data_IF_332663863766
#
_entry.id   IF_332663863766
#
_cell.length_a   1.000
_cell.length_b   1.000
_cell.length_c   1.000
_cell.angle_alpha   90.00
_cell.angle_beta   90.00
_cell.angle_gamma   90.00
#
_symmetry.space_group_name_H-M   'P 1'
#
loop_
_entity.id
_entity.type
_entity.pdbx_description
1 polymer ?
#
# COMPACT_ATOMS: atom_id res chain seq x y z
N UNK A 1 -15.07 -26.59 5.16
CA UNK A 1 -13.99 -25.67 4.79
C UNK A 1 -14.03 -24.17 5.57
N UNK A 2 -14.05 -24.20 6.27
CA UNK A 2 -13.90 -22.01 7.27
C UNK A 2 -12.16 -22.11 7.93
N UNK A 3 -10.94 -22.69 7.39
CA UNK A 3 -9.90 -22.12 8.18
C UNK A 3 -8.88 -21.11 7.28
N UNK A 4 -8.91 -20.96 6.02
CA UNK A 4 -8.65 -19.86 4.79
C UNK A 4 -9.17 -18.78 5.08
N UNK A 5 -10.30 -18.36 5.52
CA UNK A 5 -11.11 -17.19 5.67
C UNK A 5 -10.29 -16.37 6.71
N UNK A 6 -9.76 -16.97 7.97
CA UNK A 6 -9.08 -16.35 8.97
C UNK A 6 -7.76 -16.15 8.85
N UNK A 7 -7.17 -16.70 7.63
CA UNK A 7 -5.52 -15.64 6.89
C UNK A 7 -5.48 -14.90 6.14
N UNK A 8 -6.99 -14.21 6.25
CA UNK A 8 -6.58 -13.03 5.75
C UNK A 8 -5.75 -11.83 6.66
N UNK A 9 -5.00 -10.94 6.10
CA UNK A 9 -5.19 -9.93 7.16
C UNK A 9 -5.74 -8.83 7.33
N UNK A 10 -6.70 -8.87 6.36
CA UNK A 10 -7.91 -7.33 6.45
C UNK A 10 -9.21 -7.94 5.42
N UNK A 11 -10.24 -7.21 5.78
CA UNK A 11 -11.48 -7.70 5.30
C UNK A 11 -11.39 -6.42 4.03
N UNK A 12 -11.52 -6.72 2.96
CA UNK A 12 -11.55 -5.41 2.02
C UNK A 12 -13.31 -5.50 1.23
N UNK A 13 -13.72 -4.53 0.96
CA UNK A 13 -14.99 -3.86 0.76
C UNK A 13 -15.31 -2.85 -0.40
N UNK A 14 -16.00 -3.25 -1.53
CA UNK A 14 -15.55 -2.08 -2.76
C UNK A 14 -17.34 -1.31 -2.55
N UNK A 15 -17.49 -0.56 -2.58
CA UNK A 15 -18.45 0.10 -2.25
C UNK A 15 -18.78 1.98 -3.40
N UNK A 16 -19.50 2.33 -3.84
CA UNK A 16 -19.87 3.67 -4.04
C UNK A 16 -19.68 5.15 -3.46
N UNK A 17 -18.76 5.64 -4.11
CA UNK A 17 -18.37 6.93 -3.28
C UNK A 17 -19.59 7.63 -3.90
N UNK A 18 -19.31 8.46 -5.20
CA UNK A 18 -20.50 8.91 -6.20
C UNK A 18 -19.98 9.19 -7.02
N UNK A 19 -20.51 10.03 -8.06
CA UNK A 19 -20.59 9.48 -9.56
C UNK A 19 -18.49 9.82 -10.09
N UNK A 20 -17.75 10.08 -9.01
CA UNK A 20 -16.09 10.97 -10.00
C UNK A 20 -15.72 9.31 -9.59
N UNK A 21 -15.91 8.50 -8.30
CA UNK A 21 -15.11 7.71 -7.88
C UNK A 21 -15.75 6.40 -7.22
N UNK A 22 -14.92 5.38 -7.17
CA UNK A 22 -15.28 3.98 -6.46
C UNK A 22 -14.61 3.78 -4.88
N UNK A 23 -15.06 3.45 -4.44
CA UNK A 23 -14.80 3.31 -2.38
C UNK A 23 -14.28 1.84 -2.27
N UNK A 24 -13.12 2.12 -1.41
CA UNK A 24 -12.23 0.25 -0.76
C UNK A 24 -12.53 0.69 0.15
N UNK A 25 -13.09 0.07 1.00
CA UNK A 25 -12.55 0.02 3.05
C UNK A 25 -12.33 -1.07 3.08
N UNK A 26 -11.37 -0.52 4.19
CA UNK A 26 -10.00 -1.61 4.39
C UNK A 26 -10.60 -1.80 6.56
N UNK A 27 -10.53 -3.18 6.64
CA UNK A 27 -11.01 -3.16 7.83
C UNK A 27 -9.58 -4.56 8.23
N UNK A 28 -8.89 -4.35 9.33
CA UNK A 28 -8.59 -5.18 9.70
C UNK A 28 -9.34 -6.91 10.53
N UNK A 29 -9.20 -8.12 9.73
CA UNK A 29 -9.95 -9.36 10.19
C UNK A 29 -8.78 -9.95 10.96
N UNK A 30 -7.59 -9.89 10.82
CA UNK A 30 -6.85 -10.80 11.44
C UNK A 30 -5.31 -9.92 12.14
N UNK A 31 -5.80 -9.54 13.07
CA UNK A 31 -4.51 -8.21 13.60
C UNK A 31 -2.75 -9.47 13.81
N UNK A 32 -2.82 -9.95 14.11
CA UNK A 32 -1.89 -11.52 14.43
C UNK A 32 -1.12 -11.65 12.74
N UNK A 33 -1.84 -12.00 11.70
CA UNK A 33 -1.54 -11.96 10.49
C UNK A 33 -1.21 -10.82 9.91
N UNK A 34 -1.72 -9.37 9.91
CA UNK A 34 -1.68 -8.15 9.80
C UNK A 34 0.09 -8.12 10.51
N UNK A 35 0.20 -8.40 11.89
CA UNK A 35 1.59 -7.77 12.24
C UNK A 35 2.77 -8.91 11.48
N UNK A 36 2.12 -9.97 11.58
CA UNK A 36 3.26 -10.73 10.73
C UNK A 36 3.78 -10.47 9.30
N UNK A 37 2.77 -10.13 8.67
CA UNK A 37 3.03 -9.93 7.45
C UNK A 37 3.78 -8.53 7.25
N UNK A 38 3.50 -7.64 7.88
CA UNK A 38 4.32 -6.38 8.74
C UNK A 38 5.58 -6.70 9.09
N UNK A 39 6.00 -7.66 9.52
CA UNK A 39 7.51 -7.93 10.10
C UNK A 39 8.13 -8.81 9.11
N UNK A 40 7.27 -9.60 8.69
CA UNK A 40 8.18 -10.06 7.12
C UNK A 40 8.56 -9.14 5.88
N UNK A 41 7.65 -8.30 5.78
CA UNK A 41 7.70 -7.01 5.07
C UNK A 41 9.05 -6.16 5.13
N UNK A 42 9.21 -5.65 6.08
CA UNK A 42 9.52 -5.14 6.74
C UNK A 42 11.21 -5.10 7.11
N UNK A 43 11.32 -6.74 7.18
CA UNK A 43 12.48 -7.65 7.55
C UNK A 43 13.18 -7.49 5.76
N UNK A 44 12.61 -6.97 5.08
CA UNK A 44 13.13 -7.43 3.26
C UNK A 44 12.36 -8.73 2.81
N UNK A 45 11.64 -8.85 2.87
CA UNK A 45 11.25 -10.42 2.64
C UNK A 45 9.47 -10.17 2.28
N UNK A 46 8.98 -9.34 1.16
CA UNK A 46 8.44 -8.77 0.34
C UNK A 46 7.53 -10.06 -0.70
N UNK A 47 8.43 -10.66 -1.27
CA UNK A 47 8.36 -11.93 -1.57
C UNK A 47 7.98 -13.09 -1.44
N UNK A 48 8.13 -13.25 0.14
CA UNK A 48 7.43 -13.87 1.01
C UNK A 48 6.06 -13.86 1.79
N UNK A 49 5.85 -12.49 1.85
CA UNK A 49 4.52 -12.08 2.29
C UNK A 49 3.76 -12.33 1.11
N UNK A 50 4.11 -11.80 0.03
CA UNK A 50 3.41 -12.62 -1.31
C UNK A 50 2.75 -13.70 -1.54
N UNK A 51 3.84 -14.76 -1.19
CA UNK A 51 3.33 -15.74 -1.48
C UNK A 51 2.62 -16.46 -0.29
N UNK A 52 3.04 -15.33 1.04
CA UNK A 52 1.98 -15.94 2.03
C UNK A 52 0.29 -15.04 2.37
N UNK A 53 0.33 -14.42 1.05
CA UNK A 53 -1.32 -13.88 1.00
C UNK A 53 -1.44 -14.54 0.01
N UNK A 54 -1.12 -15.05 -0.88
CA UNK A 54 -1.40 -16.03 -2.39
C UNK A 54 -1.76 -17.33 -1.41
N UNK A 55 -0.85 -17.99 -0.95
CA UNK A 55 -1.33 -19.24 -0.77
C UNK A 55 -2.04 -19.40 0.60
N UNK A 56 -2.58 -18.01 1.24
CA UNK A 56 -3.26 -18.22 2.63
C UNK A 56 -2.51 -18.91 3.48
N UNK A 57 -1.49 -18.46 3.67
CA UNK A 57 -0.38 -19.42 4.75
C UNK A 57 -0.43 -18.49 6.30
N UNK A 58 -0.08 -19.19 7.81
CA UNK A 58 0.35 -18.46 8.55
C UNK A 58 1.57 -17.07 8.45
N UNK A 59 1.47 -15.92 8.53
CA UNK A 59 2.54 -15.16 8.46
C UNK A 59 3.47 -15.57 9.35
N UNK A 60 4.38 -16.00 8.44
CA UNK A 60 5.99 -16.41 8.56
C UNK A 60 7.32 -15.99 7.94
N UNK A 61 8.23 -15.37 8.26
CA UNK A 61 9.15 -15.26 7.75
C UNK A 61 10.03 -16.24 7.15
N UNK A 62 11.08 -16.33 6.05
CA UNK A 62 11.62 -17.00 5.47
C UNK A 62 12.59 -17.46 5.74
N UNK A 63 13.39 -16.68 6.50
CA UNK A 63 14.51 -16.50 7.25
C UNK A 63 14.38 -15.31 8.86
N UNK A 64 15.56 -15.47 9.67
CA UNK A 64 15.80 -14.07 10.25
C UNK A 64 16.51 -14.54 11.48
N UNK A 65 17.43 -13.24 11.89
CA UNK A 65 18.77 -13.40 12.41
C UNK A 65 18.36 -12.11 13.51
N UNK A 66 19.36 -12.11 14.34
CA UNK A 66 18.73 -10.86 15.49
C UNK A 66 19.62 -9.44 14.94
N UNK A 67 19.85 -9.17 13.81
CA UNK A 67 20.68 -8.18 13.45
C UNK A 67 19.52 -7.33 12.49
N UNK A 68 18.71 -8.38 11.66
CA UNK A 68 17.26 -8.35 10.77
C UNK A 68 16.23 -8.04 11.86
N UNK A 69 16.00 -8.50 13.09
CA UNK A 69 14.83 -8.46 14.23
C UNK A 69 15.46 -7.01 14.65
N UNK A 70 16.73 -6.41 15.35
CA UNK A 70 16.47 -5.05 15.40
C UNK A 70 16.59 -4.18 14.61
N UNK A 71 17.02 -4.09 13.56
CA UNK A 71 16.58 -3.37 12.32
C UNK A 71 15.14 -2.99 12.67
N UNK A 72 14.20 -4.04 11.98
CA UNK A 72 12.87 -4.08 11.60
C UNK A 72 12.23 -3.17 13.04
N UNK A 73 12.47 -3.79 14.28
CA UNK A 73 12.30 -3.24 15.70
C UNK A 73 12.65 -1.44 15.53
N UNK A 74 13.63 -1.30 15.02
CA UNK A 74 14.05 0.61 15.03
C UNK A 74 13.23 0.70 14.25
N UNK A 75 12.38 0.46 13.50
CA UNK A 75 11.74 0.86 12.29
C UNK A 75 10.17 1.42 12.95
N UNK A 76 10.09 0.39 13.69
CA UNK A 76 8.29 1.03 14.71
C UNK A 76 8.28 1.14 15.57
N UNK A 77 9.42 1.59 16.59
CA UNK A 77 10.09 2.51 18.06
C UNK A 77 9.73 3.62 17.61
N UNK A 78 9.22 4.40 18.50
CA UNK A 78 9.23 6.07 18.69
C UNK A 78 10.46 6.86 19.12
N UNK A 79 10.75 8.23 18.89
CA UNK A 79 12.02 8.41 18.85
C UNK A 79 11.50 9.53 18.32
N UNK A 80 11.70 10.89 18.81
CA UNK A 80 11.07 12.10 18.25
C UNK A 80 12.35 13.00 17.64
N UNK A 81 13.43 12.86 19.25
CA UNK A 81 14.65 13.50 18.76
C UNK A 81 15.61 12.60 17.92
N UNK A 82 15.99 12.98 17.11
CA UNK A 82 17.23 12.43 16.23
C UNK A 82 18.43 12.10 17.08
N UNK A 83 19.06 11.12 17.01
CA UNK A 83 20.06 10.50 18.04
C UNK A 83 20.87 9.55 17.15
N UNK A 84 22.20 9.54 17.86
CA UNK A 84 23.01 8.42 17.28
C UNK A 84 23.92 7.44 18.00
N UNK A 85 23.65 6.09 18.28
CA UNK A 85 22.59 5.66 17.13
C UNK A 85 21.34 5.96 16.89
N UNK A 86 20.88 5.56 15.60
CA UNK A 86 19.27 5.65 15.74
C UNK A 86 18.42 4.20 16.43
N UNK A 87 17.50 4.56 17.43
CA UNK A 87 16.90 3.67 18.19
C UNK A 87 15.47 3.98 17.72
N UNK A 88 14.92 4.22 16.86
CA UNK A 88 13.14 4.78 16.47
C UNK A 88 13.20 6.19 15.32
N UNK A 89 11.77 6.10 15.04
CA UNK A 89 11.54 7.21 13.94
C UNK A 89 10.68 7.93 14.89
N UNK A 90 10.02 9.37 14.37
CA UNK A 90 9.18 10.62 14.62
C UNK A 90 8.13 9.59 14.69
N UNK A 91 6.64 9.49 15.25
CA UNK A 91 5.94 8.84 15.52
C UNK A 91 4.90 8.93 13.92
N UNK A 92 4.87 10.18 13.73
CA UNK A 92 4.34 10.17 12.26
C UNK A 92 5.09 9.83 11.65
N UNK A 93 6.19 9.54 10.76
CA UNK A 93 6.89 8.24 9.52
C UNK A 93 6.93 7.17 10.38
N UNK A 94 6.60 6.65 11.36
CA UNK A 94 6.72 5.34 11.91
C UNK A 94 5.18 4.97 11.26
N UNK A 95 4.12 5.82 11.77
CA UNK A 95 2.93 5.22 11.43
C UNK A 95 2.43 5.26 9.70
N UNK A 96 3.40 6.65 9.34
CA UNK A 96 2.93 6.40 8.07
C UNK A 96 3.99 5.09 7.39
N UNK A 97 5.06 4.45 7.42
CA UNK A 97 5.75 3.51 7.40
C UNK A 97 4.60 1.97 7.54
N UNK A 98 3.97 1.90 8.82
CA UNK A 98 3.30 1.28 9.27
C UNK A 98 1.94 0.80 8.02
N UNK A 99 1.01 2.54 7.72
CA UNK A 99 0.13 2.44 6.87
C UNK A 99 1.02 1.87 5.09
N UNK A 100 1.95 2.26 4.83
CA UNK A 100 1.92 2.25 3.47
C UNK A 100 1.98 0.42 3.11
N UNK A 101 2.65 -0.04 4.25
CA UNK A 101 2.61 -1.85 4.68
C UNK A 101 1.36 -2.29 4.57
N UNK A 102 0.17 -1.82 5.47
CA UNK A 102 -1.19 -2.14 5.03
C UNK A 102 -1.56 -1.78 4.10
N UNK A 103 -1.38 -0.75 3.21
CA UNK A 103 -1.71 -0.47 1.63
C UNK A 103 -1.36 -1.60 0.27
N UNK A 104 -0.43 -1.63 0.93
CA UNK A 104 0.34 -2.97 0.04
C UNK A 104 -0.10 -4.35 0.23
N UNK A 105 -0.31 -4.87 1.30
CA UNK A 105 -1.18 -6.01 2.02
C UNK A 105 -2.27 -5.61 1.06
N UNK A 106 -3.67 -4.67 1.15
CA UNK A 106 -4.86 -4.70 0.87
C UNK A 106 -4.58 -4.75 -0.77
N UNK A 107 -3.66 -4.08 -1.37
CA UNK A 107 -3.34 -4.20 -2.84
C UNK A 107 -3.11 -5.88 -3.22
N UNK A 108 -2.32 -6.41 -2.40
CA UNK A 108 -1.83 -7.82 -2.36
C UNK A 108 -3.05 -9.05 -2.86
N UNK A 109 -3.57 -8.45 -1.86
CA UNK A 109 -4.79 -9.45 -1.10
C UNK A 109 -5.93 -9.21 -1.94
N UNK A 110 -6.39 -8.37 -3.11
CA UNK A 110 -7.06 -8.31 -4.34
C UNK A 110 -6.82 -8.21 -5.49
N UNK A 111 -5.11 -8.77 -5.36
CA UNK A 111 -4.07 -8.89 -6.66
C UNK A 111 -4.63 -10.42 -7.20
N UNK A 112 -5.15 -10.35 -8.48
CA UNK A 112 -4.90 -11.98 -9.26
C UNK A 112 -3.28 -12.21 -9.61
N UNK A 113 -3.08 -13.32 -10.42
CA UNK A 113 -1.48 -13.99 -10.75
C UNK A 113 -1.47 -13.17 -12.11
N UNK A 114 -2.03 -12.07 -12.58
CA UNK A 114 -1.35 -11.23 -13.32
C UNK A 114 -1.26 -9.64 -13.01
N UNK A 115 -1.22 -9.94 -11.50
CA UNK A 115 -0.75 -8.54 -11.07
C UNK A 115 0.25 -8.73 -10.56
N UNK A 116 1.08 -7.41 -10.86
CA UNK A 116 2.45 -6.99 -10.19
C UNK A 116 2.69 -5.83 -8.97
N UNK A 117 3.24 -5.71 -8.24
CA UNK A 117 3.13 -4.81 -7.49
C UNK A 117 4.49 -4.28 -7.18
N UNK A 118 4.61 -3.12 -6.79
CA UNK A 118 6.45 -2.47 -6.78
C UNK A 118 6.42 -2.84 -4.90
N UNK A 119 6.85 -3.17 -4.65
CA UNK A 119 7.43 -3.46 -3.19
C UNK A 119 7.32 -2.07 -2.48
N UNK A 120 7.03 -2.15 -1.18
CA UNK A 120 6.85 -1.57 -0.23
C UNK A 120 8.04 -0.53 -0.12
N UNK A 121 7.73 0.58 0.03
CA UNK A 121 9.25 1.12 1.51
C UNK A 121 9.55 0.02 2.21
N UNK A 122 11.12 -0.16 2.91
CA UNK A 122 11.49 -0.08 4.13
C UNK A 122 11.95 0.85 4.48
N UNK A 123 11.43 1.80 4.52
CA UNK A 123 12.20 3.16 4.83
C UNK A 123 11.35 4.21 4.93
N UNK A 124 11.25 4.80 6.61
CA UNK A 124 10.35 5.35 7.09
C UNK A 124 10.43 7.04 6.59
N UNK A 125 11.38 7.30 5.12
CA UNK A 125 11.65 8.77 4.84
C UNK A 125 11.82 8.56 3.82
N UNK A 126 11.36 7.18 2.42
CA UNK A 126 11.68 7.13 1.03
C UNK A 126 10.92 8.76 0.28
N UNK A 127 11.42 9.74 -0.61
CA UNK A 127 10.57 10.84 -1.30
C UNK A 127 10.48 9.41 -2.97
N UNK A 128 9.15 9.53 -3.22
CA UNK A 128 8.96 9.14 -4.22
C UNK A 128 7.34 8.45 -4.06
N UNK A 129 7.39 7.93 -5.39
CA UNK A 129 5.92 7.17 -5.67
C UNK A 129 5.49 5.96 -4.43
N UNK A 130 4.39 6.37 -3.95
CA UNK A 130 4.03 5.58 -2.70
C UNK A 130 3.77 3.95 -3.34
N UNK A 131 3.07 3.75 -4.74
CA UNK A 131 3.09 2.47 -4.91
C UNK A 131 2.59 2.46 -6.51
N UNK A 132 2.95 1.37 -7.19
CA UNK A 132 2.59 1.17 -8.33
C UNK A 132 2.24 0.03 -8.53
N UNK A 133 1.15 -0.39 -9.12
CA UNK A 133 0.60 -1.81 -9.46
C UNK A 133 -0.02 -1.91 -10.81
N UNK A 134 0.81 -2.97 -11.72
CA UNK A 134 0.46 -3.26 -13.05
C UNK A 134 -0.40 -4.53 -13.21
N UNK A 135 -1.29 -4.74 -14.05
CA UNK A 135 -2.14 -5.48 -14.12
C UNK A 135 -2.44 -6.05 -15.60
N UNK A 136 -1.45 -7.11 -16.12
CA UNK A 136 -1.33 -7.67 -17.61
C UNK A 136 -2.74 -8.54 -17.79
N UNK A 137 -3.26 -7.94 -19.33
CA UNK A 137 -3.94 -8.93 -19.82
C UNK A 137 -3.55 -10.51 -19.76
N UNK A 138 -5.20 -11.10 -19.86
CA UNK A 138 -4.96 -12.88 -19.83
C UNK A 138 -4.12 -13.29 -20.52
N UNK A 139 -3.65 -12.49 -21.77
CA UNK A 139 -2.39 -13.40 -22.56
C UNK A 139 -1.11 -13.04 -22.09
N UNK A 140 -0.83 -12.38 -21.56
CA UNK A 140 0.04 -11.83 -20.65
C UNK A 140 0.97 -10.63 -21.47
N UNK A 141 0.51 -10.08 -22.66
CA UNK A 141 0.79 -9.67 -24.36
C UNK A 141 0.83 -7.91 -23.68
N UNK A 142 0.02 -7.53 -23.09
CA UNK A 142 -0.01 -6.01 -22.55
C UNK A 142 0.01 -5.72 -21.32
N UNK A 143 -0.06 -4.79 -20.21
CA UNK A 143 -0.52 -3.83 -19.51
C UNK A 143 -2.08 -3.85 -19.55
N UNK A 144 -2.81 -4.14 -18.91
CA UNK A 144 -4.73 -3.70 -19.41
C UNK A 144 -5.04 -2.49 -18.32
N UNK A 145 -4.04 -2.93 -17.27
CA UNK A 145 -4.20 -1.56 -16.35
C UNK A 145 -3.01 -1.18 -15.41
N UNK A 146 -2.89 -0.09 -15.01
CA UNK A 146 -1.77 0.89 -14.29
C UNK A 146 -2.39 1.43 -12.70
N UNK A 147 -2.42 0.97 -11.76
CA UNK A 147 -3.03 1.57 -10.54
C UNK A 147 -2.02 2.50 -10.10
N UNK A 148 -1.63 4.05 -9.79
CA UNK A 148 -0.60 4.86 -9.04
C UNK A 148 -1.32 5.27 -7.57
N UNK A 149 -0.64 4.69 -6.79
CA UNK A 149 -1.21 4.98 -5.47
C UNK A 149 -0.44 6.12 -4.67
N UNK A 150 -1.26 6.88 -3.87
CA UNK A 150 -0.36 7.82 -3.30
C UNK A 150 -2.03 7.85 -1.77
N UNK A 151 -0.91 7.28 -0.64
CA UNK A 151 -1.41 6.51 0.28
C UNK A 151 -0.75 7.45 1.84
N UNK A 152 -1.69 8.10 2.99
CA UNK A 152 -1.35 9.09 3.69
C UNK A 152 -1.76 8.38 5.19
N UNK A 153 -0.80 8.81 5.98
CA UNK A 153 -1.56 8.43 7.04
C UNK A 153 -1.55 9.90 8.35
N UNK A 154 -2.69 10.82 7.86
CA UNK A 154 -2.19 12.27 8.28
C UNK A 154 -3.60 12.59 9.17
N UNK A 155 -3.54 13.36 10.43
CA UNK A 155 -4.44 14.06 11.04
C UNK A 155 -5.64 14.40 9.99
N UNK A 156 -4.93 15.57 9.27
CA UNK A 156 -6.03 16.58 8.13
C UNK A 156 -6.52 15.54 6.65
N UNK A 157 -7.02 14.57 6.68
CA UNK A 157 -7.10 13.56 5.42
C UNK A 157 -7.88 14.64 4.26
N UNK A 158 -8.29 15.04 4.57
CA UNK A 158 -9.53 16.08 3.76
C UNK A 158 -7.95 16.96 3.07
N UNK A 159 -7.54 17.40 3.81
CA UNK A 159 -6.45 19.01 3.30
C UNK A 159 -5.30 18.30 2.23
N UNK A 160 -5.20 17.16 3.10
CA UNK A 160 -3.85 16.41 2.57
C UNK A 160 -4.58 16.06 0.82
N UNK A 161 -5.53 15.46 0.93
CA UNK A 161 -6.07 14.95 -0.58
C UNK A 161 -6.48 16.12 -1.56
N UNK A 162 -6.67 17.13 -1.27
CA UNK A 162 -6.85 18.50 -2.19
C UNK A 162 -5.17 19.11 -2.55
N UNK A 163 -4.61 19.03 -1.17
CA UNK A 163 -3.28 19.66 -1.09
C UNK A 163 -2.41 18.81 -2.07
N UNK A 164 -1.87 17.78 -1.88
CA UNK A 164 -1.05 17.17 -2.06
C UNK A 164 -1.21 15.78 -3.35
N UNK A 165 -2.36 15.12 -2.83
CA UNK A 165 -2.45 14.02 -3.30
C UNK A 165 -3.35 14.35 -5.06
N UNK A 166 -3.99 15.36 -4.66
CA UNK A 166 -4.68 15.45 -6.34
C UNK A 166 -3.61 16.06 -6.91
N UNK A 167 -3.08 17.13 -6.76
CA UNK A 167 -1.52 17.74 -7.19
C UNK A 167 -0.30 16.54 -7.88
N UNK A 168 -0.43 15.68 -6.85
CA UNK A 168 0.50 14.45 -7.10
C UNK A 168 0.32 13.97 -8.35
N UNK A 169 -1.48 13.31 -8.61
CA UNK A 169 -1.87 12.76 -9.06
C UNK A 169 -2.16 13.59 -10.54
N UNK A 170 -2.27 14.78 -10.79
CA UNK A 170 -1.95 15.60 -11.97
C UNK A 170 -0.99 16.03 -12.46
N UNK A 171 0.27 15.32 -11.88
CA UNK A 171 1.61 15.62 -12.41
C UNK A 171 2.27 14.25 -13.16
N UNK A 172 1.09 13.03 -12.63
CA UNK A 172 1.23 12.03 -13.41
C UNK A 172 0.35 11.75 -14.33
N UNK A 173 -0.79 12.24 -14.22
CA UNK A 173 -1.83 12.49 -15.68
C UNK A 173 -1.36 13.00 -16.55
N UNK A 174 -0.44 14.61 -16.70
CA UNK A 174 0.15 15.12 -17.52
C UNK A 174 1.25 14.61 -18.21
N UNK A 175 1.89 13.51 -17.68
CA UNK A 175 3.01 12.88 -17.86
C UNK A 175 4.42 13.67 -17.78
N UNK A 176 4.49 14.95 -16.70
CA UNK A 176 5.12 15.50 -16.49
C UNK A 176 6.40 14.76 -15.31
N UNK A 177 5.97 13.59 -14.77
CA UNK A 177 6.59 13.07 -13.69
C UNK A 177 7.09 11.45 -14.40
N UNK A 178 7.54 11.02 -15.32
CA UNK A 178 7.13 9.49 -15.39
C UNK A 178 8.25 8.77 -15.72
N UNK A 179 9.29 9.28 -15.67
CA UNK A 179 10.53 8.71 -15.86
C UNK A 179 10.43 7.36 -14.68
N UNK A 180 10.22 7.61 -13.49
CA UNK A 180 9.97 7.06 -12.16
C UNK A 180 9.21 5.71 -12.05
N UNK A 181 7.91 6.21 -12.62
CA UNK A 181 7.12 5.30 -13.00
C UNK A 181 7.46 4.25 -14.23
N UNK A 182 7.78 4.33 -15.46
CA UNK A 182 8.56 4.16 -16.50
C UNK A 182 9.85 2.84 -15.81
N UNK A 183 10.29 3.24 -14.73
CA UNK A 183 11.50 2.55 -14.55
C UNK A 183 10.72 1.58 -13.84
N UNK A 184 9.75 1.79 -12.87
CA UNK A 184 8.81 1.06 -11.65
C UNK A 184 8.24 -0.57 -12.58
N UNK A 185 7.53 0.05 -13.73
CA UNK A 185 6.72 -0.31 -14.44
C UNK A 185 7.60 -1.77 -15.46
N UNK A 186 9.04 -0.84 -15.99
CA UNK A 186 9.99 -2.11 -16.55
C UNK A 186 10.60 -3.19 -15.77
N UNK A 187 10.43 -3.11 -14.14
CA UNK A 187 11.11 -4.05 -13.60
C UNK A 187 10.19 -4.69 -12.90
N UNK A 188 8.75 -4.36 -12.60
CA UNK A 188 7.52 -4.96 -12.77
C UNK A 188 7.41 -6.40 -13.73
N UNK A 189 7.56 -5.42 -15.35
CA UNK A 189 6.95 -6.52 -16.03
C UNK A 189 8.21 -7.52 -16.15
N UNK A 190 9.43 -7.42 -15.79
CA UNK A 190 10.18 -8.35 -15.51
C UNK A 190 10.40 -9.51 -14.79
N UNK A 191 9.51 -9.56 -13.88
CA UNK A 191 9.26 -10.37 -13.09
C UNK A 191 8.08 -11.32 -13.78
N UNK A 192 7.02 -10.73 -14.85
CA UNK A 192 6.42 -11.45 -15.49
C UNK A 192 7.09 -12.76 -16.73
N UNK A 193 8.35 -12.56 -16.81
CA UNK A 193 9.02 -13.50 -17.38
C UNK A 193 8.93 -12.71 -19.16
N UNK A 194 8.49 -11.67 -19.26
CA UNK A 194 8.41 -11.23 -20.59
C UNK A 194 10.59 -10.89 -20.63
N UNK A 195 10.50 -10.26 -22.07
CA UNK A 195 12.17 -10.73 -22.96
C UNK A 195 12.05 -8.79 -22.81
N UNK A 196 13.17 -8.07 -22.26
CA UNK A 196 13.52 -6.92 -22.52
C UNK A 196 13.14 -6.13 -23.45
N UNK A 197 12.55 -6.52 -24.58
CA UNK A 197 12.29 -5.43 -25.63
C UNK A 197 10.78 -5.38 -25.78
N UNK A 198 10.18 -6.83 -25.23
CA UNK A 198 8.27 -7.04 -24.97
C UNK A 198 8.15 -6.16 -23.75
N UNK A 199 8.95 -6.52 -22.87
CA UNK A 199 8.87 -5.29 -21.40
C UNK A 199 8.72 -4.01 -21.68
N UNK A 200 9.91 -3.24 -22.50
CA UNK A 200 9.79 -1.96 -22.79
C UNK A 200 8.89 -1.47 -23.98
N UNK A 201 7.88 -2.63 -24.93
CA UNK A 201 6.60 -2.47 -25.50
C UNK A 201 5.85 -2.04 -25.13
N UNK A 202 5.65 -3.02 -23.94
CA UNK A 202 4.45 -3.08 -22.72
C UNK A 202 3.98 -1.61 -22.22
N UNK A 203 5.91 -1.23 -21.60
CA UNK A 203 5.62 -0.34 -20.43
C UNK A 203 5.19 1.23 -21.04
N UNK A 204 4.80 1.19 -22.68
CA UNK A 204 3.96 2.01 -23.11
C UNK A 204 2.99 2.66 -22.73
N UNK A 205 2.01 1.89 -21.94
CA UNK A 205 0.88 1.53 -21.93
C UNK A 205 0.79 2.69 -20.54
N UNK A 206 1.87 2.53 -19.65
CA UNK A 206 1.68 2.85 -18.55
C UNK A 206 1.63 4.70 -18.54
N UNK A 207 1.71 5.05 -19.52
CA UNK A 207 1.87 6.25 -20.20
C UNK A 207 0.12 6.80 -20.97
N UNK A 208 -0.63 5.83 -20.40
CA UNK A 208 -2.11 5.88 -21.82
C UNK A 208 -2.86 6.00 -20.35
N UNK A 209 -3.45 6.98 -20.32
CA UNK A 209 -4.73 7.50 -19.41
C UNK A 209 -5.61 6.40 -19.54
N UNK A 210 -6.29 5.96 -20.61
CA UNK A 210 -7.08 5.24 -20.33
C UNK A 210 -6.74 4.05 -19.66
N UNK A 211 -5.22 3.15 -19.48
CA UNK A 211 -5.01 1.93 -18.78
C UNK A 211 -4.49 2.74 -17.40
N UNK A 212 -4.79 3.79 -17.08
CA UNK A 212 -4.11 4.11 -15.71
C UNK A 212 -5.18 4.37 -14.66
N UNK A 213 -4.93 4.31 -13.24
CA UNK A 213 -6.09 4.32 -12.28
C UNK A 213 -5.30 5.02 -11.35
N UNK A 214 -6.32 5.74 -9.89
CA UNK A 214 -5.82 6.77 -9.33
C UNK A 214 -6.31 5.91 -8.22
N UNK A 215 -4.94 5.75 -6.34
CA UNK A 215 -6.08 5.11 -5.50
C UNK A 215 -4.99 6.02 -4.91
N UNK A 216 -5.81 6.85 -4.14
CA UNK A 216 -5.77 7.81 -2.84
C UNK A 216 -6.40 6.73 -1.52
N UNK A 217 -5.35 6.43 -0.40
CA UNK A 217 -5.53 5.78 0.56
C UNK A 217 -5.65 6.48 1.36
N UNK A 218 -6.55 6.08 2.61
CA UNK A 218 -6.08 7.14 3.93
C UNK A 218 -6.43 6.08 5.20
N UNK A 219 -5.62 6.42 6.50
CA UNK A 219 -5.93 5.96 7.33
C UNK A 219 -7.13 6.35 8.21
N UNK A 220 -8.16 6.28 8.45
CA UNK A 220 -9.14 6.68 9.28
C UNK A 220 -9.71 6.66 10.42
N UNK A 221 -10.77 7.44 11.04
CA UNK A 221 -11.16 7.37 12.48
C UNK A 221 -12.46 6.77 12.41
N UNK A 222 -13.25 6.34 12.92
CA UNK A 222 -14.90 6.15 12.98
C UNK A 222 -15.24 7.26 12.57
N UNK A 223 -15.10 8.38 12.42
CA UNK A 223 -15.56 9.58 11.97
C UNK A 223 -16.02 9.50 10.81
N UNK A 224 -15.24 8.62 9.61
CA UNK A 224 -15.30 8.52 8.00
C UNK A 224 -16.07 7.51 7.81
N UNK A 225 -16.94 6.37 8.89
CA UNK A 225 -17.17 5.21 8.48
C UNK A 225 -18.36 5.73 7.91
N UNK A 226 -19.08 6.68 6.99
CA UNK A 226 -20.17 6.39 6.54
C UNK A 226 -20.68 7.33 5.79
N UNK A 227 -21.02 7.22 4.86
CA UNK A 227 -20.92 7.50 3.48
C UNK A 227 -20.83 8.80 2.54
N UNK A 228 -21.29 9.85 3.49
CA UNK A 228 -21.28 11.40 3.54
C UNK A 228 -20.07 12.04 3.76
N UNK A 229 -19.21 11.21 5.42
CA UNK A 229 -17.99 11.59 4.84
C UNK A 229 -16.99 11.37 4.08
N UNK A 230 -17.25 9.77 3.48
CA UNK A 230 -16.41 9.65 2.29
C UNK A 230 -16.20 10.23 1.37
N UNK A 231 -17.95 10.64 1.05
CA UNK A 231 -18.05 11.40 -0.55
C UNK A 231 -17.47 13.04 -0.14
N UNK A 232 -17.50 13.01 1.02
CA UNK A 232 -16.83 14.97 1.43
C UNK A 232 -15.66 14.67 1.47
N UNK A 233 -14.83 13.72 2.11
CA UNK A 233 -13.13 12.98 1.80
C UNK A 233 -12.33 13.54 0.28
N UNK A 234 -13.06 12.51 -0.70
CA UNK A 234 -12.82 12.30 -1.93
C UNK A 234 -13.50 13.51 -2.98
N UNK A 235 -14.46 14.11 -2.57
CA UNK A 235 -14.89 15.30 -3.43
C UNK A 235 -13.74 16.22 -3.89
N UNK A 236 -13.87 16.20 -5.13
CA UNK A 236 -12.76 16.59 -6.31
C UNK A 236 -11.87 15.99 -6.75
N UNK A 237 -11.79 14.90 -6.62
CA UNK A 237 -11.19 13.50 -7.91
C UNK A 237 -11.61 13.81 -9.20
N UNK A 238 -12.45 14.51 -9.41
CA UNK A 238 -13.13 14.69 -10.81
C UNK A 238 -11.90 15.13 -11.71
N UNK A 239 -11.17 16.47 -10.82
CA UNK A 239 -10.20 17.12 -11.19
C UNK A 239 -9.28 16.26 -12.33
N UNK A 240 -9.19 14.94 -11.86
CA UNK A 240 -8.27 14.25 -12.71
C UNK A 240 -9.42 13.84 -14.29
N UNK A 241 -9.57 14.54 -15.50
CA UNK A 241 -10.42 14.53 -16.23
C UNK A 241 -10.05 13.32 -16.94
N UNK A 242 -10.59 13.32 -18.36
CA UNK A 242 -10.78 12.39 -19.43
C UNK A 242 -10.07 10.67 -19.28
N UNK A 243 -10.99 10.23 -18.00
CA UNK A 243 -10.57 8.76 -16.91
C UNK A 243 -12.53 8.86 -16.71
N UNK A 244 -12.82 7.21 -16.88
CA UNK A 244 -13.63 6.99 -15.87
C UNK A 244 -14.17 7.14 -14.54
N UNK A 245 -14.55 6.71 -13.95
CA UNK A 245 -15.27 6.91 -12.57
C UNK A 245 -14.25 5.66 -11.79
N UNK A 246 -14.11 4.51 -12.18
CA UNK A 246 -13.77 3.02 -11.67
C UNK A 246 -12.26 3.28 -11.75
N UNK A 247 -11.87 4.28 -12.63
CA UNK A 247 -10.42 4.66 -12.23
C UNK A 247 -9.54 5.53 -11.28
N UNK A 248 -10.84 5.90 -10.29
CA UNK A 248 -10.56 6.98 -9.60
C UNK A 248 -11.12 5.81 -8.28
N UNK A 249 -10.09 5.88 -7.04
CA UNK A 249 -10.48 4.64 -6.06
C UNK A 249 -9.94 5.63 -4.94
N UNK A 250 -10.79 5.54 -4.32
CA UNK A 250 -10.95 6.50 -2.82
C UNK A 250 -10.72 4.75 -1.44
N UNK A 251 -9.70 4.53 -1.23
CA UNK A 251 -9.47 4.19 -0.04
C UNK A 251 -9.29 4.02 1.22
N UNK A 252 -9.89 3.58 2.19
CA UNK A 252 -10.30 4.26 3.96
C UNK A 252 -9.90 2.71 4.23
N UNK A 253 -8.92 2.54 5.13
CA UNK A 253 -8.67 2.08 6.65
C UNK A 253 -9.48 2.58 7.61
N UNK A 254 -10.33 1.94 8.37
CA UNK A 254 -11.33 1.95 9.00
C UNK A 254 -10.32 1.86 10.61
N UNK A 255 -9.60 2.49 11.37
CA UNK A 255 -9.68 1.90 12.42
C UNK A 255 -10.38 2.34 14.08
N UNK A 256 -10.13 1.74 14.93
CA UNK A 256 -11.02 1.75 15.79
C UNK A 256 -10.34 2.74 17.02
N UNK A 257 -10.92 3.42 17.21
CA UNK A 257 -10.34 4.62 18.37
C UNK A 257 -9.88 5.95 17.67
N UNK A 258 -8.88 6.35 18.47
CA UNK A 258 -8.00 7.74 18.01
C UNK A 258 -6.90 6.49 17.20
N UNK A 259 -6.49 7.31 16.17
CA UNK A 259 -5.75 6.93 15.19
C UNK A 259 -4.14 6.61 15.29
N UNK A 260 -3.81 7.55 16.10
CA UNK A 260 -2.17 7.35 16.85
C UNK A 260 -1.89 6.15 17.73
N UNK A 261 -3.12 6.04 18.53
CA UNK A 261 -3.12 5.23 19.52
C UNK A 261 -3.33 3.59 18.88
N UNK A 262 -4.31 3.70 17.97
CA UNK A 262 -4.57 2.75 16.86
C UNK A 262 -3.01 2.36 16.45
N UNK A 263 -2.22 2.72 16.03
CA UNK A 263 -1.24 2.70 15.29
C UNK A 263 0.22 2.24 16.00
N UNK A 264 -0.21 2.76 17.70
CA UNK A 264 0.99 2.81 18.54
C UNK A 264 0.69 1.15 19.21
N UNK A 265 -0.63 0.57 19.10
CA UNK A 265 -1.17 -0.56 19.95
C UNK A 265 -0.56 -1.72 18.53
N UNK A 266 -0.76 -1.51 17.36
CA UNK A 266 -0.45 -2.66 16.09
C UNK A 266 1.19 -2.50 16.00
N UNK A 267 2.07 -0.81 16.45
CA UNK A 267 3.58 -1.38 16.49
C UNK A 267 4.01 -2.06 17.42
N UNK A 268 3.28 -2.09 18.63
CA UNK A 268 3.65 -3.19 19.82
C UNK A 268 3.82 -4.45 19.62
N UNK A 269 2.81 -4.68 18.88
CA UNK A 269 1.85 -5.81 17.98
C UNK A 269 3.15 -6.19 17.40
N UNK A 270 3.32 -6.01 16.11
CA UNK A 270 4.83 -6.29 15.14
C UNK A 270 5.83 -6.00 15.98
N UNK A 271 6.49 -5.07 17.04
CA UNK A 271 7.64 -5.86 17.62
C UNK A 271 7.68 -6.60 18.73
N UNK A 272 6.53 -7.16 19.53
CA UNK A 272 6.50 -8.34 19.77
C UNK A 272 5.96 -9.55 19.13
N UNK A 273 6.30 -9.34 18.24
CA UNK A 273 5.83 -10.69 16.65
C UNK A 273 7.30 -10.59 16.50
N UNK A 274 7.86 -10.06 16.38
CA UNK A 274 9.50 -9.97 15.49
C UNK A 274 10.44 -10.42 16.98
N UNK A 275 10.14 -10.01 17.95
CA UNK A 275 10.88 -10.44 19.52
C UNK A 275 10.73 -11.96 19.53
N UNK A 276 9.61 -12.46 19.12
CA UNK A 276 9.09 -13.86 19.73
C UNK A 276 9.91 -14.48 18.54
N UNK A 277 10.43 -13.99 17.66
CA UNK A 277 10.66 -15.27 15.96
C UNK A 277 11.82 -15.70 16.98
N UNK A 278 11.54 -17.08 16.64
CA UNK A 278 12.93 -18.05 16.89
C UNK A 278 14.07 -17.81 15.81
N UNK A 279 15.48 -17.25 16.38
CA UNK A 279 16.48 -17.30 15.36
C UNK A 279 17.38 -18.26 14.82
N UNK A 280 17.61 -18.33 13.93
CA UNK A 280 18.30 -19.81 12.94
C UNK A 280 19.24 -19.61 13.03
#
# INVERSE_FOLDING_TARGET
MPAAQHLKALKIVSFPIDDDCVGSKWTVANEDQLAGLIATIVMGQAMQAEHIIESLLPAVPAFTNEALKQEAIIKFTVQEVKQSPRVGYPRVHRDGLIFELISWIAAKQVSGDTCFLKDPHTSATSQGLDGIMIELSNDRSEISKSTIFEDKCVESPRNTFTQKVIPGFLDRHSNTRNAELIAAAANLIKMSGASNAQAMSMVNKVMDNSCRHYRAGFALTPKFDDEEAQKSLFKGYNKINDISQDQRIGASLIVNGELRDWFDTLADKIVRYIQNLEVA
#
